data_IF_567422464141
#
_entry.id   IF_567422464141
#
_cell.length_a   1.000
_cell.length_b   1.000
_cell.length_c   1.000
_cell.angle_alpha   90.00
_cell.angle_beta   90.00
_cell.angle_gamma   90.00
#
_symmetry.space_group_name_H-M   'P 1'
#
loop_
_entity.id
_entity.type
_entity.pdbx_description
1 polymer ?
#
# COMPACT_ATOMS: atom_id res chain seq x y z
N UNK A 1 4.50 -2.60 3.83
CA UNK A 1 4.83 -0.82 3.56
C UNK A 1 4.87 -1.63 1.82
N UNK A 2 3.95 -0.25 1.03
CA UNK A 2 3.32 0.19 -0.25
C UNK A 2 3.52 1.56 -0.77
N UNK A 3 3.87 1.58 -2.30
CA UNK A 3 3.55 2.89 -3.05
C UNK A 3 1.95 3.14 -2.99
N UNK A 4 1.49 2.36 -2.94
CA UNK A 4 -0.18 2.14 -3.32
C UNK A 4 -0.89 3.20 -2.09
N UNK A 5 -2.52 3.63 -2.18
CA UNK A 5 -3.00 4.31 -0.62
C UNK A 5 -3.74 3.50 -0.29
N UNK A 6 -5.00 3.39 -1.97
CA UNK A 6 -5.80 2.74 -0.79
C UNK A 6 -5.67 1.20 -0.51
N UNK A 7 -5.00 0.39 -1.19
CA UNK A 7 -4.39 -0.81 -0.91
C UNK A 7 -4.00 -1.42 -0.01
N UNK A 8 -3.07 -1.06 0.57
CA UNK A 8 -2.66 -1.21 2.12
C UNK A 8 -3.55 -1.05 2.96
N UNK A 9 -4.84 0.06 3.10
CA UNK A 9 -5.81 0.19 4.18
C UNK A 9 -6.69 -1.20 4.34
N UNK A 10 -7.54 -1.62 2.69
CA UNK A 10 -8.18 -2.16 2.16
C UNK A 10 -7.90 -4.34 3.11
N UNK A 11 -5.87 -4.00 2.65
CA UNK A 11 -5.27 -5.25 3.07
C UNK A 11 -5.09 -4.94 4.98
N UNK A 12 -5.29 -4.63 5.69
CA UNK A 12 -5.28 -4.11 7.03
C UNK A 12 -6.54 -4.40 7.38
N UNK A 13 -7.47 -4.10 6.69
CA UNK A 13 -8.72 -4.05 7.33
C UNK A 13 -9.11 -5.78 7.56
N UNK A 14 -8.58 -6.60 6.59
CA UNK A 14 -9.03 -7.97 5.99
C UNK A 14 -8.09 -8.75 6.92
N UNK A 15 -6.88 -8.38 7.33
CA UNK A 15 -6.11 -8.58 8.41
C UNK A 15 -6.26 -8.29 9.90
N UNK A 16 -7.22 -7.12 10.20
CA UNK A 16 -7.42 -6.92 11.68
C UNK A 16 -8.72 -7.60 11.95
N UNK A 17 -9.57 -7.75 10.87
CA UNK A 17 -10.93 -8.50 11.22
C UNK A 17 -10.68 -9.84 11.45
N UNK A 18 -9.93 -11.16 10.28
CA UNK A 18 -9.92 -11.85 9.99
C UNK A 18 -8.56 -12.75 11.34
N UNK A 19 -7.96 -11.54 12.13
CA UNK A 19 -7.13 -12.31 13.77
C UNK A 19 -7.52 -12.00 14.81
N UNK A 20 -8.05 -11.37 14.87
CA UNK A 20 -8.82 -10.54 16.16
C UNK A 20 -9.46 -9.85 16.42
N UNK A 21 -9.41 -8.74 17.49
CA UNK A 21 -10.60 -7.37 17.30
C UNK A 21 -9.98 -6.71 16.92
N UNK A 22 -11.21 -6.36 15.46
CA UNK A 22 -10.46 -5.13 14.34
C UNK A 22 -10.13 -3.87 15.59
N UNK A 23 -8.64 -3.76 14.93
CA UNK A 23 -8.14 -1.93 15.33
C UNK A 23 -9.12 -0.88 14.53
N UNK A 24 -9.35 0.08 14.63
CA UNK A 24 -10.70 0.93 13.90
C UNK A 24 -9.91 1.11 12.54
N UNK A 25 -8.28 2.00 12.30
CA UNK A 25 -7.78 1.79 11.58
C UNK A 25 -6.42 2.08 11.15
N UNK A 26 -5.49 1.74 9.95
CA UNK A 26 -4.31 1.86 9.36
C UNK A 26 -3.66 3.41 9.44
N UNK A 27 -2.61 3.64 9.91
CA UNK A 27 -2.32 5.01 9.65
C UNK A 27 -0.99 5.17 8.83
N UNK A 28 -1.13 6.26 8.03
CA UNK A 28 0.60 6.34 7.36
C UNK A 28 1.36 7.24 8.16
N UNK A 29 1.75 6.34 9.64
CA UNK A 29 2.28 7.30 10.46
C UNK A 29 3.37 7.97 10.24
N UNK A 30 4.86 7.14 9.66
CA UNK A 30 5.82 8.40 8.61
C UNK A 30 5.47 9.37 7.64
N UNK A 31 4.12 9.56 7.37
CA UNK A 31 3.89 10.39 6.87
C UNK A 31 3.23 10.39 5.54
N UNK A 32 2.19 10.69 4.80
CA UNK A 32 1.42 10.33 3.71
C UNK A 32 1.95 10.50 2.18
N UNK A 33 3.24 11.41 2.46
CA UNK A 33 4.03 12.15 1.18
C UNK A 33 5.37 11.90 1.27
N UNK A 34 5.99 12.23 0.57
CA UNK A 34 7.56 12.49 0.91
C UNK A 34 7.98 13.92 1.64
N UNK A 35 7.07 15.26 1.66
CA UNK A 35 7.11 16.02 2.78
C UNK A 35 6.98 15.50 3.93
N UNK A 36 6.26 15.48 4.14
CA UNK A 36 5.47 14.56 5.44
C UNK A 36 6.33 13.57 6.11
N UNK A 37 6.74 12.77 5.65
CA UNK A 37 7.75 11.85 5.75
C UNK A 37 9.09 12.29 6.01
N UNK A 38 9.55 13.20 5.47
CA UNK A 38 10.73 14.30 5.76
C UNK A 38 10.75 14.86 7.15
N UNK A 39 9.38 15.67 7.41
CA UNK A 39 8.71 16.35 8.55
C UNK A 39 8.89 15.09 9.76
N UNK A 40 8.58 14.19 9.53
CA UNK A 40 8.11 13.06 10.68
C UNK A 40 9.36 12.66 11.15
N UNK A 41 10.46 12.42 10.10
CA UNK A 41 11.85 11.79 10.37
C UNK A 41 13.32 12.68 11.28
N UNK A 42 12.62 14.26 10.81
CA UNK A 42 13.74 15.43 11.41
C UNK A 42 12.71 16.10 12.54
N UNK A 43 11.35 16.15 12.57
CA UNK A 43 10.79 17.18 13.11
C UNK A 43 10.59 16.24 14.20
N UNK A 44 9.76 15.08 14.46
CA UNK A 44 8.42 14.56 15.14
C UNK A 44 9.81 13.13 16.08
N UNK A 45 10.27 12.47 15.41
CA UNK A 45 11.17 12.05 15.82
C UNK A 45 11.81 12.01 16.77
N UNK A 46 12.10 11.52 18.51
CA UNK A 46 12.85 12.83 19.25
C UNK A 46 14.41 12.99 18.94
N UNK A 47 15.69 13.91 18.80
CA UNK A 47 16.90 13.72 18.56
C UNK A 47 17.93 12.69 18.98
N UNK A 48 17.59 12.49 20.11
CA UNK A 48 18.11 11.39 20.91
C UNK A 48 17.60 9.89 20.80
N UNK A 49 16.60 9.58 19.87
CA UNK A 49 16.18 8.24 19.30
C UNK A 49 17.48 8.06 18.27
N UNK A 50 18.55 7.41 18.78
CA UNK A 50 19.50 6.82 17.70
C UNK A 50 19.63 5.19 17.61
N UNK A 51 17.89 4.59 17.72
CA UNK A 51 18.11 2.98 17.48
C UNK A 51 16.93 2.86 16.75
N UNK A 52 16.15 3.37 16.70
CA UNK A 52 15.17 3.67 15.88
C UNK A 52 13.90 3.30 16.94
N UNK A 53 14.05 3.54 18.16
CA UNK A 53 12.80 3.22 19.24
C UNK A 53 11.73 3.55 18.92
N UNK A 54 11.50 5.00 18.09
CA UNK A 54 10.08 5.42 17.97
C UNK A 54 9.03 4.44 17.44
N UNK A 55 10.07 3.13 16.45
CA UNK A 55 8.83 2.27 15.59
C UNK A 55 8.59 1.34 17.13
N UNK A 56 9.41 0.38 17.93
CA UNK A 56 8.89 -0.17 19.06
C UNK A 56 8.19 0.83 19.91
N UNK A 57 7.93 2.05 20.34
CA UNK A 57 7.19 2.58 21.25
C UNK A 57 5.78 2.78 20.89
N UNK A 58 5.78 2.87 19.64
CA UNK A 58 4.68 3.54 18.80
C UNK A 58 3.29 2.25 18.70
N UNK A 59 4.32 0.71 18.47
CA UNK A 59 3.64 -0.67 17.95
C UNK A 59 3.57 -0.97 19.79
N UNK A 60 4.27 -1.19 20.47
CA UNK A 60 3.77 -0.91 22.13
C UNK A 60 2.83 -0.45 21.97
N UNK A 61 2.79 1.33 22.57
CA UNK A 61 1.11 2.25 22.77
C UNK A 61 -0.15 1.22 21.90
N UNK A 62 -0.01 1.25 20.68
CA UNK A 62 -0.85 0.23 20.04
C UNK A 62 -1.31 -0.96 20.24
N UNK A 63 -0.61 -1.94 20.96
CA UNK A 63 -1.25 -2.82 21.42
C UNK A 63 -1.80 -2.87 22.87
N UNK A 64 -1.08 -1.49 23.80
CA UNK A 64 -1.94 -1.49 24.65
C UNK A 64 -3.65 -1.01 24.97
N UNK A 65 -3.36 0.32 23.89
CA UNK A 65 -4.94 0.34 23.66
C UNK A 65 -5.45 -0.99 22.84
N UNK A 66 -5.37 -1.81 22.12
CA UNK A 66 -6.07 -2.79 21.58
C UNK A 66 -5.40 -3.93 22.02
N UNK A 67 -5.66 -4.23 23.21
CA UNK A 67 -5.57 -5.82 23.84
C UNK A 67 -5.92 -7.10 23.42
N UNK A 68 -7.25 -6.74 22.56
CA UNK A 68 -7.43 -7.92 21.92
C UNK A 68 -7.30 -8.21 20.70
N UNK A 69 -6.45 -6.88 19.78
CA UNK A 69 -6.29 -7.40 17.94
C UNK A 69 -5.83 -8.22 17.83
N UNK A 70 -5.90 -9.14 17.07
CA UNK A 70 -4.77 -10.03 16.33
C UNK A 70 -3.80 -9.55 16.27
N UNK A 71 -3.36 -8.33 15.10
CA UNK A 71 -1.98 -7.62 15.07
C UNK A 71 -2.27 -5.77 14.88
N UNK A 72 -1.62 -5.41 15.27
CA UNK A 72 -1.38 -3.99 15.15
C UNK A 72 -0.41 -3.49 14.15
N UNK A 73 -0.66 -2.46 13.36
CA UNK A 73 0.56 -2.49 12.45
C UNK A 73 -0.36 -0.88 11.92
N UNK A 74 1.48 0.05 11.32
CA UNK A 74 1.16 1.48 10.55
C UNK A 74 1.84 1.04 9.10
N UNK A 75 0.91 1.87 8.13
CA UNK A 75 1.32 1.87 6.87
C UNK A 75 2.27 2.69 7.15
N UNK A 76 3.61 2.32 5.96
CA UNK A 76 4.78 2.81 6.01
C UNK A 76 4.85 2.87 4.30
N UNK A 77 5.16 4.06 3.78
CA UNK A 77 5.24 4.36 2.40
C UNK A 77 6.87 4.84 1.71
N UNK A 78 7.35 4.35 1.10
CA UNK A 78 8.93 4.02 0.97
C UNK A 78 8.91 5.25 -0.13
N UNK A 79 8.76 6.11 0.45
CA UNK A 79 9.53 7.51 -0.49
C UNK A 79 11.24 7.34 -0.11
N UNK A 80 11.89 8.31 -0.76
CA UNK A 80 13.20 8.61 -1.24
C UNK A 80 14.04 8.77 0.74
N UNK A 81 12.59 9.23 1.68
CA UNK A 81 13.32 9.85 2.68
C UNK A 81 13.81 8.16 3.67
N UNK A 82 13.67 7.27 2.70
CA UNK A 82 13.80 5.92 3.75
C UNK A 82 15.05 5.65 3.13
N UNK A 83 15.89 6.02 2.54
CA UNK A 83 16.83 5.83 1.80
C UNK A 83 18.28 7.34 2.69
N UNK A 84 17.25 8.43 2.91
CA UNK A 84 18.02 9.16 3.08
C UNK A 84 18.12 9.87 4.51
N UNK A 85 16.94 9.54 5.08
CA UNK A 85 16.68 9.89 6.47
C UNK A 85 17.54 9.09 7.20
N UNK A 86 18.64 9.36 8.67
CA UNK A 86 18.82 8.31 9.35
C UNK A 86 18.33 7.82 10.32
N UNK A 87 17.02 8.48 10.69
CA UNK A 87 16.04 7.59 11.75
C UNK A 87 15.75 7.04 11.07
N UNK A 88 14.86 6.86 9.58
CA UNK A 88 14.82 5.77 9.11
C UNK A 88 15.62 4.48 8.73
N UNK A 89 16.45 4.91 7.99
CA UNK A 89 17.49 3.79 8.26
C UNK A 89 17.55 2.81 9.78
N UNK A 90 18.03 3.68 10.78
CA UNK A 90 17.68 3.35 12.22
C UNK A 90 16.23 2.58 12.65
N UNK A 91 15.47 2.82 12.16
CA UNK A 91 14.10 2.17 12.39
C UNK A 91 14.03 0.84 11.48
N UNK A 92 14.76 1.09 10.31
CA UNK A 92 14.70 -0.46 9.51
C UNK A 92 16.00 -1.65 10.12
N UNK A 93 17.09 -0.98 10.42
CA UNK A 93 17.94 -1.28 11.35
C UNK A 93 17.31 -2.34 12.29
N UNK A 94 16.74 -1.63 13.48
CA UNK A 94 15.92 -2.23 14.24
C UNK A 94 15.06 -3.29 13.90
N UNK A 95 14.23 -3.14 12.81
CA UNK A 95 13.55 -4.21 12.77
C UNK A 95 14.23 -6.02 12.08
N UNK A 96 15.85 -5.79 11.35
CA UNK A 96 16.62 -6.29 11.00
C UNK A 96 17.45 -7.11 12.48
N UNK A 97 17.63 -6.44 13.68
CA UNK A 97 17.71 -6.54 14.66
C UNK A 97 16.96 -7.52 15.46
N UNK A 98 15.94 -7.55 15.25
CA UNK A 98 14.98 -7.84 16.54
C UNK A 98 14.43 -9.24 16.29
N UNK A 99 15.23 -10.22 17.50
CA UNK A 99 14.05 -11.76 17.15
C UNK A 99 13.24 -12.11 17.83
N UNK A 100 12.80 -11.21 18.96
CA UNK A 100 11.65 -11.65 20.14
C UNK A 100 11.12 -10.25 20.42
N UNK A 101 10.20 -9.75 20.75
CA UNK A 101 9.15 -9.90 19.58
C UNK A 101 9.59 -9.82 18.34
N UNK A 102 9.60 -10.33 17.32
CA UNK A 102 9.95 -10.04 15.82
C UNK A 102 8.93 -9.04 15.53
N UNK A 103 9.19 -7.73 15.16
CA UNK A 103 8.41 -7.12 14.14
C UNK A 103 8.76 -7.21 12.66
N UNK A 104 7.40 -7.63 11.69
CA UNK A 104 7.64 -8.22 10.59
C UNK A 104 7.14 -7.16 9.26
N UNK A 105 7.87 -7.01 7.89
CA UNK A 105 7.22 -6.51 7.10
C UNK A 105 6.31 -6.30 5.84
N UNK A 106 5.22 -6.52 5.80
CA UNK A 106 4.46 -6.72 4.27
C UNK A 106 4.63 -6.12 3.60
N UNK A 107 5.34 -6.11 2.16
CA UNK A 107 5.70 -5.38 1.29
C UNK A 107 4.50 -6.03 0.05
N UNK A 108 3.69 -5.30 -0.11
CA UNK A 108 2.49 -5.35 -1.26
C UNK A 108 3.46 -4.24 -2.11
N UNK A 109 3.53 -4.96 -3.47
CA UNK A 109 3.38 -4.63 -4.78
C UNK A 109 2.58 -4.74 -5.53
N UNK A 110 2.24 -3.64 -6.37
CA UNK A 110 1.02 -3.33 -7.50
C UNK A 110 1.48 -3.21 -8.91
N UNK A 111 0.91 -3.60 -9.94
CA UNK A 111 1.56 -3.26 -11.58
C UNK A 111 1.79 -1.63 -11.35
N UNK A 112 3.09 -1.03 -11.81
CA UNK A 112 3.03 -0.02 -12.10
C UNK A 112 2.85 0.88 -12.49
N UNK A 113 1.93 0.90 -13.48
CA UNK A 113 0.91 1.77 -14.70
C UNK A 113 -0.47 2.08 -14.10
N UNK A 114 -0.83 0.89 -13.19
CA UNK A 114 -2.55 0.78 -12.07
C UNK A 114 -1.50 2.01 -10.85
N UNK A 115 -0.40 2.56 -10.73
CA UNK A 115 0.25 3.15 -9.69
C UNK A 115 0.20 4.40 -10.32
N UNK A 116 0.81 4.60 -11.40
CA UNK A 116 0.64 5.93 -12.88
C UNK A 116 -0.78 6.40 -12.38
N UNK A 117 -1.43 5.65 -12.80
CA UNK A 117 -3.20 5.82 -13.36
C UNK A 117 -3.65 6.29 -11.78
N UNK A 118 -3.40 5.69 -10.43
CA UNK A 118 -3.85 6.07 -9.66
C UNK A 118 -3.10 7.64 -8.99
N UNK A 119 -2.08 7.51 -9.10
CA UNK A 119 -1.49 8.80 -8.87
C UNK A 119 -1.80 10.15 -9.91
N UNK A 120 -2.28 9.78 -10.94
CA UNK A 120 -2.57 10.98 -12.15
C UNK A 120 -4.25 10.86 -11.69
N UNK A 121 -5.01 9.97 -11.65
CA UNK A 121 -6.48 10.59 -10.69
C UNK A 121 -6.82 11.28 -10.01
N UNK A 122 -5.70 11.46 -8.60
CA UNK A 122 -5.62 11.67 -7.68
C UNK A 122 -5.17 13.34 -8.05
N UNK A 123 -4.33 13.67 -8.66
CA UNK A 123 -3.30 14.95 -9.06
C UNK A 123 -4.78 15.51 -9.88
N UNK A 124 -5.38 14.75 -10.75
CA UNK A 124 -6.23 15.86 -11.18
C UNK A 124 -7.46 15.93 -10.63
N UNK A 125 -8.00 15.38 -10.06
CA UNK A 125 -9.36 15.33 -9.08
C UNK A 125 -9.38 16.18 -8.31
N UNK A 126 -8.29 16.76 -7.68
CA UNK A 126 -7.49 17.88 -6.82
C UNK A 126 -7.66 19.00 -7.92
N UNK A 127 -7.80 18.97 -8.79
CA UNK A 127 -7.74 20.57 -10.07
C UNK A 127 -9.07 20.31 -10.81
N UNK A 128 -9.24 19.61 -10.84
CA UNK A 128 -10.41 19.53 -12.29
C UNK A 128 -12.37 20.08 -11.46
N UNK A 129 -12.39 19.45 -9.91
CA UNK A 129 -13.82 20.05 -9.93
C UNK A 129 -13.29 20.98 -8.36
N UNK A 130 -14.10 22.40 -8.24
CA UNK A 130 -14.41 23.06 -7.22
C UNK A 130 -15.40 22.45 -6.52
N UNK A 131 -15.38 21.06 -6.42
CA UNK A 131 -16.74 20.55 -4.95
C UNK A 131 -15.17 20.83 -3.92
N UNK A 132 -15.26 20.76 -3.42
CA UNK A 132 -15.12 21.16 -1.65
C UNK A 132 -15.21 19.70 -0.66
N UNK A 133 -15.86 18.46 -1.91
CA UNK A 133 -15.20 17.42 -1.23
C UNK A 133 -14.04 16.33 -1.73
N UNK A 134 -13.12 16.16 -1.07
CA UNK A 134 -12.21 15.09 -1.90
C UNK A 134 -12.95 13.40 -1.69
N UNK A 135 -13.34 12.64 -2.89
CA UNK A 135 -14.01 11.72 -2.76
C UNK A 135 -13.28 10.58 -2.37
N UNK A 136 -13.79 10.08 -1.14
CA UNK A 136 -13.38 9.18 -0.19
C UNK A 136 -12.95 7.93 -0.68
N UNK A 137 -11.62 7.52 -0.52
CA UNK A 137 -10.75 6.82 -0.82
C UNK A 137 -11.18 5.08 -1.27
N UNK A 138 -12.36 4.79 0.08
CA UNK A 138 -12.88 3.75 0.15
C UNK A 138 -14.35 4.14 0.23
N UNK A 139 -15.03 2.77 -0.42
CA UNK A 139 -16.65 3.21 -0.43
C UNK A 139 -16.80 2.02 0.34
N UNK A 140 -18.11 2.18 1.59
CA UNK A 140 -18.77 1.05 2.25
C UNK A 140 -19.50 0.51 1.12
N UNK A 141 -19.95 -0.96 2.13
CA UNK A 141 -20.39 -1.89 1.46
C UNK A 141 -21.91 -1.40 1.12
N UNK A 142 -22.86 -1.29 0.00
CA UNK A 142 -23.88 -0.80 -0.02
C UNK A 142 -23.75 0.49 -0.32
N UNK A 143 -22.76 1.40 -0.15
CA UNK A 143 -22.58 2.72 -0.74
C UNK A 143 -22.65 2.99 -1.97
N UNK A 144 -23.48 2.75 -2.65
CA UNK A 144 -23.50 2.76 -4.50
C UNK A 144 -23.14 4.11 -4.71
N UNK A 145 -23.55 5.60 -4.28
CA UNK A 145 -23.20 6.53 -4.87
C UNK A 145 -21.50 6.87 -4.71
N UNK A 146 -20.88 6.55 -3.35
CA UNK A 146 -19.51 6.54 -3.50
C UNK A 146 -19.11 5.43 -4.50
N UNK A 147 -19.87 4.71 -4.66
CA UNK A 147 -19.10 3.25 -6.19
C UNK A 147 -19.00 4.17 -7.06
N UNK A 148 -20.27 4.57 -7.64
CA UNK A 148 -20.56 5.58 -9.03
C UNK A 148 -19.19 6.63 -9.08
N UNK A 149 -19.30 7.42 -7.88
CA UNK A 149 -18.31 8.60 -7.70
C UNK A 149 -17.14 8.62 -8.45
N UNK A 150 -16.46 7.01 -7.68
CA UNK A 150 -15.17 6.27 -7.69
C UNK A 150 -15.20 5.95 -9.46
N UNK A 151 -16.06 4.99 -9.75
CA UNK A 151 -16.21 4.67 -11.02
C UNK A 151 -16.00 5.92 -11.92
N UNK A 152 -16.80 6.91 -12.27
CA UNK A 152 -16.47 7.82 -12.79
C UNK A 152 -15.58 8.39 -12.49
N UNK A 153 -15.01 9.08 -11.81
CA UNK A 153 -13.63 9.28 -11.34
C UNK A 153 -12.26 8.79 -12.06
N UNK A 154 -12.70 7.08 -11.95
CA UNK A 154 -11.63 6.20 -12.59
C UNK A 154 -11.69 5.61 -13.81
N UNK A 155 -12.42 6.34 -14.44
CA UNK A 155 -12.74 5.75 -16.30
C UNK A 155 -12.26 7.40 -17.21
N UNK A 156 -11.84 7.35 -18.30
CA UNK A 156 -11.51 8.43 -19.40
C UNK A 156 -10.08 8.95 -19.00
N UNK A 157 -9.09 8.30 -18.11
CA UNK A 157 -8.26 9.02 -17.75
C UNK A 157 -7.01 8.98 -19.02
N UNK A 158 -6.68 9.95 -19.02
CA UNK A 158 -5.76 10.55 -20.43
C UNK A 158 -4.26 10.42 -19.78
N UNK A 159 -3.76 9.36 -20.28
CA UNK A 159 -2.17 9.24 -19.24
C UNK A 159 -1.30 10.52 -20.12
N UNK A 160 -0.19 10.94 -19.36
CA UNK A 160 0.59 11.96 -20.54
C UNK A 160 1.99 10.37 -20.97
N UNK A 161 2.03 10.26 -22.19
CA UNK A 161 2.24 9.17 -22.67
C UNK A 161 4.28 9.35 -22.95
N UNK A 162 3.80 10.67 -23.00
CA UNK A 162 5.97 11.44 -23.56
C UNK A 162 6.68 10.71 -22.21
N UNK A 163 6.05 11.08 -21.06
CA UNK A 163 6.58 10.94 -19.73
C UNK A 163 6.58 9.60 -19.00
N UNK A 164 5.51 8.76 -19.40
CA UNK A 164 5.24 8.03 -19.06
C UNK A 164 6.32 6.13 -18.62
N UNK A 165 7.09 6.47 -19.38
CA UNK A 165 8.26 5.31 -19.49
C UNK A 165 9.41 5.80 -18.27
N UNK A 166 9.44 7.27 -17.93
CA UNK A 166 10.48 7.89 -17.33
C UNK A 166 10.07 7.87 -15.99
N UNK A 167 8.63 8.07 -15.97
CA UNK A 167 7.63 7.79 -14.61
C UNK A 167 7.60 6.35 -14.28
N UNK A 168 7.35 5.32 -15.01
CA UNK A 168 7.68 3.45 -14.61
C UNK A 168 8.73 3.31 -13.98
N UNK A 169 10.14 3.62 -15.10
CA UNK A 169 10.98 3.59 -14.27
C UNK A 169 11.79 4.35 -13.17
N UNK A 170 10.73 5.25 -12.51
CA UNK A 170 11.33 5.92 -11.41
C UNK A 170 10.68 5.14 -10.44
N UNK A 171 9.39 4.81 -10.56
CA UNK A 171 8.58 3.87 -9.64
C UNK A 171 9.47 2.70 -9.60
N UNK A 172 10.08 1.68 -10.61
CA UNK A 172 10.48 0.27 -10.76
C UNK A 172 11.83 0.45 -9.77
N UNK A 173 12.33 1.53 -10.12
CA UNK A 173 14.02 1.32 -9.54
C UNK A 173 13.47 1.84 -8.10
N UNK A 174 12.47 2.79 -7.64
CA UNK A 174 12.13 2.81 -5.99
C UNK A 174 11.59 1.69 -5.42
N UNK A 175 10.81 0.56 -6.10
CA UNK A 175 10.44 -0.55 -5.90
C UNK A 175 11.66 -1.45 -5.81
N UNK A 176 12.77 -1.33 -6.38
CA UNK A 176 13.49 -2.17 -6.26
C UNK A 176 14.67 -1.83 -5.28
N UNK A 177 14.97 -0.71 -5.03
CA UNK A 177 16.20 -0.30 -3.83
C UNK A 177 15.36 -0.21 -2.56
N UNK A 178 14.22 0.08 -2.55
CA UNK A 178 13.43 -0.83 -1.16
C UNK A 178 13.61 -2.29 -1.18
N UNK A 179 13.57 -3.12 -2.04
CA UNK A 179 13.50 -4.49 -1.37
C UNK A 179 15.03 -4.85 -1.63
N UNK A 180 16.24 -4.17 -2.15
CA UNK A 180 17.41 -3.92 -1.88
C UNK A 180 18.19 -3.49 -0.17
N UNK A 181 17.11 -2.49 -0.29
CA UNK A 181 17.63 -1.90 1.64
C UNK A 181 16.83 -2.81 2.00
N UNK A 182 15.64 -3.44 2.26
CA UNK A 182 15.06 -4.43 3.33
C UNK A 182 16.05 -5.50 3.35
N UNK A 183 16.47 -6.15 2.52
CA UNK A 183 16.87 -7.19 2.12
C UNK A 183 18.42 -6.93 2.72
N UNK A 184 19.02 -6.02 2.66
CA UNK A 184 21.03 -5.69 3.22
C UNK A 184 20.53 -5.48 4.36
N UNK A 185 19.68 -4.93 5.14
CA UNK A 185 19.51 -4.72 6.55
C UNK A 185 18.46 -5.69 7.35
N UNK A 186 18.54 -7.00 6.86
CA UNK A 186 18.07 -8.68 7.25
C UNK A 186 16.19 -8.05 7.64
N UNK A 187 15.76 -7.10 7.12
CA UNK A 187 14.63 -6.71 7.47
C UNK A 187 13.66 -7.89 7.56
N UNK A 188 12.99 -8.37 8.62
CA UNK A 188 11.82 -9.88 8.26
C UNK A 188 10.60 -9.11 6.86
N UNK A 189 10.81 -9.99 6.15
CA UNK A 189 10.14 -9.25 4.72
C UNK A 189 9.29 -9.93 4.63
N UNK A 190 8.46 -9.92 4.13
CA UNK A 190 7.28 -11.06 2.98
C UNK A 190 6.80 -10.09 1.59
N UNK A 191 6.86 -10.49 0.44
CA UNK A 191 6.81 -9.82 -0.86
C UNK A 191 5.30 -10.18 -1.23
N UNK A 192 4.70 -9.32 -1.14
CA UNK A 192 2.97 -9.89 -1.82
C UNK A 192 2.36 -9.40 -3.03
N UNK A 193 2.01 -9.72 -4.03
CA UNK A 193 1.20 -8.84 -5.21
C UNK A 193 -0.59 -8.48 -4.62
N UNK A 194 -0.49 -6.91 -5.05
CA UNK A 194 -2.13 -6.47 -4.75
C UNK A 194 -3.06 -7.13 -5.89
N UNK A 195 -2.49 -7.28 -7.02
CA UNK A 195 -3.59 -8.00 -7.66
C UNK A 195 -3.64 -9.76 -7.64
N UNK A 196 -2.77 -10.46 -7.01
CA UNK A 196 -2.96 -11.71 -6.48
C UNK A 196 -4.24 -11.51 -5.33
N UNK A 197 -3.77 -10.21 -4.15
CA UNK A 197 -4.83 -10.17 -2.93
C UNK A 197 -5.94 -9.68 -3.46
N UNK A 198 -6.45 -9.19 -4.65
CA UNK A 198 -7.78 -8.39 -4.87
C UNK A 198 -8.71 -8.98 -5.45
N UNK A 199 -8.19 -9.41 -6.94
CA UNK A 199 -8.02 -9.53 -8.16
C UNK A 199 -8.09 -11.25 -8.44
N UNK A 200 -7.88 -12.11 -7.94
CA UNK A 200 -7.44 -13.43 -8.12
C UNK A 200 -8.69 -14.51 -8.43
N UNK A 201 -10.13 -13.83 -7.82
CA UNK A 201 -11.47 -14.65 -7.21
C UNK A 201 -11.24 -15.54 -6.29
N UNK A 202 -11.21 -16.57 -6.89
CA UNK A 202 -11.47 -17.83 -5.28
C UNK A 202 -9.83 -18.07 -4.89
N UNK A 203 -8.86 -17.72 -5.49
CA UNK A 203 -7.56 -18.29 -4.96
C UNK A 203 -7.08 -17.27 -3.94
N UNK A 204 -7.32 -17.79 -2.68
CA UNK A 204 -6.77 -17.32 -1.30
C UNK A 204 -5.22 -17.21 -1.24
N UNK A 205 -4.81 -17.83 -1.77
CA UNK A 205 -3.46 -18.14 -1.65
C UNK A 205 -2.42 -17.40 -1.00
N UNK A 206 -2.59 -16.21 -1.87
CA UNK A 206 -2.07 -14.73 -1.78
C UNK A 206 -1.84 -14.48 0.27
N UNK A 207 -3.86 -14.53 0.14
CA UNK A 207 -3.27 -14.11 1.91
C UNK A 207 -3.27 -15.08 2.71
N UNK A 208 -3.85 -16.65 2.76
CA UNK A 208 -2.75 -17.19 3.65
C UNK A 208 -1.39 -17.32 3.41
N UNK A 209 -0.55 -16.94 2.68
CA UNK A 209 1.14 -16.60 2.85
C UNK A 209 1.11 -15.41 3.31
N UNK A 210 0.09 -14.32 3.76
CA UNK A 210 0.38 -13.18 5.31
C UNK A 210 0.08 -14.00 5.41
N UNK A 211 -1.17 -14.64 6.43
CA UNK A 211 -1.85 -14.99 7.43
C UNK A 211 -0.13 -16.18 7.83
N UNK A 212 -0.01 -17.00 7.15
CA UNK A 212 1.22 -17.37 7.71
C UNK A 212 2.37 -16.89 8.13
N UNK A 213 2.75 -15.94 7.34
CA UNK A 213 4.00 -15.17 7.63
C UNK A 213 3.69 -14.58 8.79
N UNK A 214 3.10 -13.76 9.10
CA UNK A 214 2.72 -13.13 10.42
C UNK A 214 2.28 -14.03 11.29
N UNK A 215 1.92 -15.08 11.40
CA UNK A 215 1.54 -16.25 12.30
C UNK A 215 0.32 -16.08 13.18
N UNK A 216 -0.74 -14.98 12.16
CA UNK A 216 -1.80 -15.13 13.18
C UNK A 216 -3.08 -14.76 11.61
N UNK A 217 -4.19 -15.10 12.15
CA UNK A 217 -5.36 -15.26 11.29
C UNK A 217 -6.11 -16.38 11.59
N UNK A 218 -6.92 -17.03 10.76
CA UNK A 218 -7.53 -18.01 11.08
C UNK A 218 -6.99 -19.25 11.04
N UNK A 219 -7.49 -20.28 11.62
CA UNK A 219 -6.81 -21.63 11.99
C UNK A 219 -7.45 -22.63 10.97
N UNK A 220 -8.28 -22.59 10.32
CA UNK A 220 -8.92 -23.04 9.23
C UNK A 220 -8.84 -22.90 7.90
N UNK A 221 -9.27 -23.09 6.71
CA UNK A 221 -9.08 -23.19 5.16
C UNK A 221 -9.71 -21.56 5.30
N UNK A 222 -9.56 -20.49 4.73
CA UNK A 222 -9.73 -19.11 4.47
C UNK A 222 -10.02 -19.53 2.77
N UNK A 223 -11.05 -18.87 3.33
CA UNK A 223 -12.50 -18.81 1.72
C UNK A 223 -12.15 -16.94 1.06
N UNK A 224 -12.19 -17.03 -0.08
CA UNK A 224 -12.73 -15.92 -0.56
C UNK A 224 -13.53 -15.11 -0.09
N UNK A 225 -15.05 -15.77 0.06
CA UNK A 225 -16.10 -15.20 1.11
C UNK A 225 -15.58 -14.84 2.28
N UNK A 226 -14.93 -15.35 3.39
CA UNK A 226 -14.50 -14.54 4.42
C UNK A 226 -13.44 -13.21 4.36
N UNK A 227 -12.63 -13.25 3.23
CA UNK A 227 -11.98 -12.06 2.58
C UNK A 227 -12.96 -10.69 1.99
N UNK A 228 -14.12 -11.62 1.10
CA UNK A 228 -15.01 -10.10 1.01
C UNK A 228 -15.83 -9.78 2.45
N UNK A 229 -16.21 -10.57 3.15
CA UNK A 229 -16.52 -10.62 4.40
C UNK A 229 -16.41 -9.55 5.03
N UNK A 230 -14.77 -9.27 4.89
CA UNK A 230 -13.48 -8.58 5.94
C UNK A 230 -13.44 -7.43 5.57
N UNK A 231 -13.30 -7.36 3.41
CA UNK A 231 -12.64 -6.11 3.35
C UNK A 231 -14.05 -5.18 2.70
N UNK A 232 -13.27 -4.07 2.60
CA UNK A 232 -14.22 -3.18 1.26
C UNK A 232 -14.97 -3.16 0.26
N UNK A 233 -15.65 -2.68 -0.46
CA UNK A 233 -16.32 -2.57 -2.03
C UNK A 233 -15.17 -2.69 -2.92
N UNK A 234 -14.87 -3.05 -3.37
CA UNK A 234 -13.64 -3.43 -4.79
C UNK A 234 -14.24 -1.96 -5.38
N UNK A 235 -13.26 -0.93 -4.97
CA UNK A 235 -13.55 0.58 -6.18
C UNK A 235 -12.61 0.59 -7.75
N UNK A 236 -11.82 -0.42 -8.18
CA UNK A 236 -10.91 -0.36 -8.79
C UNK A 236 -11.31 -1.13 -10.21
N UNK A 237 -11.18 -0.36 -11.30
CA UNK A 237 -11.77 -1.18 -12.61
C UNK A 237 -10.66 -1.83 -13.12
N UNK A 238 -10.83 -2.90 -12.99
CA UNK A 238 -9.68 -3.98 -13.45
C UNK A 238 -9.00 -3.94 -14.84
N UNK A 239 -9.50 -3.28 -15.81
CA UNK A 239 -9.45 -3.34 -17.19
C UNK A 239 -9.28 -2.15 -17.86
N UNK A 240 -7.60 -1.98 -18.28
CA UNK A 240 -6.95 -0.82 -18.54
C UNK A 240 -7.65 0.01 -19.75
N UNK A 241 -8.05 -0.82 -21.06
CA UNK A 241 -8.59 -0.22 -21.95
C UNK A 241 -10.55 0.06 -21.48
N UNK A 242 -10.61 0.07 -20.48
CA UNK A 242 -11.70 1.18 -19.90
C UNK A 242 -11.46 2.18 -18.71
N UNK A 243 -10.37 2.09 -18.34
CA UNK A 243 -9.57 3.18 -17.45
C UNK A 243 -9.39 4.14 -18.40
N UNK A 244 -8.45 4.01 -19.11
CA UNK A 244 -7.53 4.81 -20.25
C UNK A 244 -8.39 5.08 -21.60
N UNK A 245 -8.70 6.62 -21.30
CA UNK A 245 -9.22 7.24 -22.53
C UNK A 245 -8.32 6.92 -23.89
N UNK A 246 -6.88 7.38 -23.43
CA UNK A 246 -5.91 7.11 -24.61
C UNK A 246 -5.39 5.77 -24.72
N UNK A 247 -5.86 4.71 -24.16
CA UNK A 247 -5.28 3.12 -24.09
C UNK A 247 -4.36 2.83 -25.13
N UNK A 248 -4.67 3.41 -26.65
CA UNK A 248 -3.57 2.86 -27.27
C UNK A 248 -2.73 3.34 -27.39
N UNK A 249 -2.80 5.04 -27.46
CA UNK A 249 -1.03 5.79 -26.92
C UNK A 249 -0.42 5.06 -26.18
N UNK A 250 -0.94 4.50 -24.68
CA UNK A 250 -0.08 3.86 -24.20
C UNK A 250 0.10 2.67 -23.77
N UNK A 251 -0.65 2.07 -24.91
CA UNK A 251 -0.47 0.61 -25.40
C UNK A 251 1.31 0.86 -26.41
N UNK A 252 0.73 1.29 -27.23
CA UNK A 252 2.11 2.04 -28.44
C UNK A 252 3.30 2.17 -27.75
N UNK A 253 3.05 2.82 -26.59
CA UNK A 253 4.31 3.86 -26.02
C UNK A 253 5.34 2.46 -24.93
N UNK A 254 4.04 1.39 -24.53
CA UNK A 254 4.82 0.29 -23.58
C UNK A 254 5.51 -1.30 -24.31
N UNK A 255 4.63 -1.31 -25.39
CA UNK A 255 5.27 -2.34 -26.42
C UNK A 255 6.45 -2.60 -26.91
N UNK A 256 7.22 -3.59 -26.81
CA UNK A 256 8.76 -3.56 -26.94
C UNK A 256 9.01 -2.88 -25.80
N UNK A 257 8.96 -2.58 -24.37
CA UNK A 257 9.85 -2.21 -23.95
C UNK A 257 9.54 -2.69 -22.35
N UNK A 258 10.32 -2.41 -21.15
CA UNK A 258 10.46 -3.55 -20.24
C UNK A 258 9.03 -3.47 -19.46
N UNK A 259 7.95 -2.32 -19.92
CA UNK A 259 7.17 -2.83 -19.16
C UNK A 259 5.92 -2.94 -20.21
N UNK A 260 5.50 -3.98 -20.78
CA UNK A 260 4.82 -4.15 -22.22
C UNK A 260 3.89 -5.19 -21.32
N UNK A 261 4.11 -5.88 -19.91
CA UNK A 261 3.69 -7.00 -19.32
C UNK A 261 2.86 -6.40 -18.00
N UNK A 262 3.12 -4.95 -18.63
CA UNK A 262 1.74 -4.53 -17.20
C UNK A 262 0.59 -3.93 -18.07
N UNK A 263 0.54 -3.89 -18.89
CA UNK A 263 -1.07 -4.09 -20.04
C UNK A 263 -1.98 -5.05 -19.90
N UNK A 264 -2.88 -4.83 -19.01
CA UNK A 264 -4.20 -6.03 -19.31
C UNK A 264 -5.33 -5.18 -19.52
#
# INVERSE_FOLDING_TARGET
MSLGRSGTSSMYQVLSKLSGNETTRIYEYTGGSTSKSRAFFRDYIPKDDVNGDWLMQYLCDEQEDHPGAGVVAFKWKPYETIFEEEKALQGLELLGRLEYPQIKVVRSRRNLLDVAISRYKHNTSKKANGLEGKINAHCQKGDDECLQAQLQAGTGIALRTKKLLKELRQLDDMEQRTDELLSRLNVPTIHVSFERLFLAGDDTSEWTKVFNYLGVGPTGVLTAEDIEQAGHAATSIPFHNVTLANYEEVRDALIGTEFEALLH
#
